data_IF_455126137047
#
_entry.id   IF_455126137047
#
_cell.length_a   1.000
_cell.length_b   1.000
_cell.length_c   1.000
_cell.angle_alpha   90.00
_cell.angle_beta   90.00
_cell.angle_gamma   90.00
#
_symmetry.space_group_name_H-M   'P 1'
#
loop_
_entity.id
_entity.type
_entity.pdbx_description
1 polymer ?
#
# COMPACT_ATOMS: atom_id res chain seq x y z
N UNK A 1 -21.15 15.66 15.36
CA UNK A 1 -20.93 14.23 15.24
C UNK A 1 -20.46 13.83 13.63
N UNK A 2 -19.34 14.65 13.19
CA UNK A 2 -18.39 14.94 12.60
C UNK A 2 -17.44 13.30 12.43
N UNK A 3 -16.37 13.89 13.57
CA UNK A 3 -15.11 12.99 14.06
C UNK A 3 -15.65 11.68 13.96
N UNK A 4 -16.67 11.13 14.90
CA UNK A 4 -17.07 9.82 14.36
C UNK A 4 -17.08 8.70 13.16
N UNK A 5 -17.85 9.75 12.40
CA UNK A 5 -18.29 9.87 10.70
C UNK A 5 -17.37 9.84 10.17
N UNK A 6 -15.72 10.50 10.27
CA UNK A 6 -14.58 10.76 9.75
C UNK A 6 -13.86 8.84 10.43
N UNK A 7 -14.36 8.72 11.72
CA UNK A 7 -13.38 7.22 12.15
C UNK A 7 -14.30 6.61 11.69
N UNK A 8 -15.43 6.19 11.21
CA UNK A 8 -15.77 5.06 10.98
C UNK A 8 -15.66 4.85 9.12
N UNK A 9 -15.18 6.16 8.43
CA UNK A 9 -14.72 5.88 7.00
C UNK A 9 -13.30 5.39 6.96
N UNK A 10 -12.70 5.52 7.99
CA UNK A 10 -11.30 5.33 8.36
C UNK A 10 -11.05 3.66 8.42
N UNK A 11 -12.09 3.54 9.21
CA UNK A 11 -11.88 1.96 9.40
C UNK A 11 -12.41 1.03 8.06
N UNK A 12 -13.24 1.70 7.66
CA UNK A 12 -14.00 0.60 6.43
C UNK A 12 -12.66 0.90 5.17
N UNK A 13 -12.05 2.20 4.74
CA UNK A 13 -11.03 2.15 4.03
C UNK A 13 -10.13 1.11 4.68
N UNK A 14 -9.41 0.76 5.53
CA UNK A 14 -8.34 -0.12 6.05
C UNK A 14 -8.99 -1.34 5.87
N UNK A 15 -10.10 -1.54 6.19
CA UNK A 15 -10.55 -2.85 5.66
C UNK A 15 -10.56 -3.37 4.05
N UNK A 16 -11.20 -2.44 3.53
CA UNK A 16 -11.01 -2.06 2.25
C UNK A 16 -9.77 -2.44 1.73
N UNK A 17 -8.63 -1.67 2.20
CA UNK A 17 -7.19 -2.15 1.73
C UNK A 17 -6.83 -3.66 2.00
N UNK A 18 -7.13 -4.43 3.19
CA UNK A 18 -7.27 -5.37 3.62
C UNK A 18 -7.66 -6.99 2.90
N UNK A 19 -8.75 -6.29 2.39
CA UNK A 19 -9.55 -6.99 1.61
C UNK A 19 -8.61 -7.09 -0.01
N UNK A 20 -8.38 -5.71 -0.53
CA UNK A 20 -7.49 -5.77 -1.42
C UNK A 20 -6.23 -6.55 -1.67
N UNK A 21 -5.46 -6.66 -0.41
CA UNK A 21 -4.62 -7.28 -0.46
C UNK A 21 -4.45 -8.67 -0.38
N UNK A 22 -6.11 -9.28 0.07
CA UNK A 22 -6.27 -10.96 0.12
C UNK A 22 -6.32 -11.58 -1.38
N UNK A 23 -7.54 -10.13 -1.56
CA UNK A 23 -7.56 -10.62 -3.47
C UNK A 23 -6.75 -10.53 -3.96
N UNK A 24 -5.30 -9.94 -4.09
CA UNK A 24 -4.61 -9.62 -5.13
C UNK A 24 -3.47 -10.79 -4.47
N UNK A 25 -3.76 -11.58 -3.36
CA UNK A 25 -2.59 -12.62 -3.01
C UNK A 25 -3.34 -13.80 -3.54
N UNK A 26 -5.15 -14.29 -3.70
CA UNK A 26 -5.26 -15.43 -4.32
C UNK A 26 -5.46 -15.20 -5.49
N UNK A 27 -4.94 -14.10 -6.13
CA UNK A 27 -5.15 -13.94 -7.80
C UNK A 27 -3.89 -13.81 -8.12
N UNK A 28 -2.77 -13.64 -7.73
CA UNK A 28 -1.25 -13.82 -7.84
C UNK A 28 -0.73 -15.46 -7.46
N UNK A 29 -1.25 -15.73 -6.67
CA UNK A 29 -0.70 -17.06 -5.40
C UNK A 29 0.27 -17.00 -5.01
N UNK A 30 0.59 -15.93 -4.38
CA UNK A 30 1.58 -15.51 -3.86
C UNK A 30 1.34 -13.88 -2.76
N UNK A 31 2.06 -13.22 -1.77
CA UNK A 31 2.00 -12.12 -1.12
C UNK A 31 2.09 -11.12 -1.92
N UNK A 32 0.77 -9.90 -2.11
CA UNK A 32 1.62 -8.73 -3.29
C UNK A 32 2.75 -8.05 -1.53
N UNK A 33 2.91 -8.15 -0.79
CA UNK A 33 3.46 -7.30 -0.19
C UNK A 33 4.12 -8.31 0.17
N UNK A 34 5.83 -8.07 0.35
CA UNK A 34 6.50 -9.45 1.30
C UNK A 34 7.39 -8.75 1.70
N UNK A 35 7.80 -8.32 3.10
CA UNK A 35 8.81 -8.02 3.90
C UNK A 35 9.77 -9.31 3.55
N UNK A 36 11.24 -8.52 3.73
CA UNK A 36 12.37 -9.76 4.00
C UNK A 36 12.18 -10.51 5.23
N UNK A 37 11.99 -9.47 6.67
CA UNK A 37 11.71 -10.10 7.64
C UNK A 37 10.10 -10.04 8.76
N UNK A 38 10.38 -11.04 9.10
CA UNK A 38 8.68 -10.68 9.91
C UNK A 38 8.62 -9.54 10.47
N UNK A 39 8.95 -8.44 10.28
CA UNK A 39 8.75 -7.12 11.22
C UNK A 39 7.84 -5.89 9.94
N UNK A 40 7.13 -5.15 10.90
CA UNK A 40 6.42 -4.02 10.35
C UNK A 40 7.42 -3.22 9.36
N UNK A 41 8.45 -2.73 9.63
CA UNK A 41 9.46 -2.06 8.81
C UNK A 41 9.69 -2.79 7.75
N UNK A 42 10.23 -3.78 7.62
CA UNK A 42 10.26 -4.76 6.48
C UNK A 42 9.09 -4.52 5.31
N UNK A 43 7.87 -4.94 6.27
CA UNK A 43 6.62 -5.03 5.77
C UNK A 43 6.00 -3.56 5.01
N UNK A 44 6.45 -2.43 5.83
CA UNK A 44 6.16 -1.42 5.06
C UNK A 44 7.28 -0.58 3.62
N UNK A 45 8.25 -1.18 4.12
CA UNK A 45 9.05 -1.03 2.93
C UNK A 45 8.71 -1.64 1.60
N UNK A 46 8.43 -3.07 1.39
CA UNK A 46 7.52 -3.65 0.39
C UNK A 46 6.39 -2.78 -0.21
N UNK A 47 5.69 -2.20 0.62
CA UNK A 47 4.57 -1.74 0.31
C UNK A 47 4.99 -0.26 -0.17
N UNK A 48 5.92 0.56 0.39
CA UNK A 48 6.02 1.95 -0.37
C UNK A 48 6.93 1.82 -1.62
N UNK A 49 7.84 0.34 -1.67
CA UNK A 49 8.12 -0.08 -3.22
C UNK A 49 7.26 -0.18 -4.21
N UNK A 50 6.51 -0.86 -3.81
CA UNK A 50 5.04 -0.86 -5.07
C UNK A 50 4.50 -0.38 -4.95
N UNK A 51 3.78 0.51 -3.85
CA UNK A 51 2.86 2.07 -4.34
C UNK A 51 3.22 3.12 -3.88
N UNK A 52 4.91 3.13 -4.41
CA UNK A 52 5.47 4.64 -3.99
C UNK A 52 5.44 5.88 -3.23
N UNK A 53 6.59 6.75 -3.66
CA UNK A 53 7.10 6.93 -2.14
C UNK A 53 5.61 8.52 -2.28
N UNK A 54 5.07 8.62 -2.89
CA UNK A 54 4.56 10.05 -2.99
C UNK A 54 3.26 9.88 -2.58
N UNK A 55 2.31 8.91 -2.17
CA UNK A 55 1.29 8.40 -1.80
C UNK A 55 1.69 8.28 -0.27
N UNK A 56 2.12 7.07 0.24
CA UNK A 56 2.94 7.32 1.47
C UNK A 56 3.60 8.70 2.25
N UNK A 57 4.07 9.92 2.05
CA UNK A 57 4.48 11.09 2.10
C UNK A 57 3.13 11.82 2.27
N UNK A 58 2.53 11.97 1.37
CA UNK A 58 0.90 12.79 1.46
C UNK A 58 0.02 11.66 3.21
N UNK A 59 0.31 10.72 2.66
CA UNK A 59 -0.58 10.02 3.79
C UNK A 59 -0.10 10.03 5.20
N UNK A 60 1.91 10.05 5.27
CA UNK A 60 2.89 9.90 6.73
C UNK A 60 2.54 11.39 7.49
N UNK A 61 2.35 11.95 6.40
CA UNK A 61 2.35 13.65 6.80
C UNK A 61 0.76 14.08 7.23
N UNK A 62 -0.30 13.69 6.00
CA UNK A 62 -1.65 13.89 7.02
C UNK A 62 -2.14 12.94 7.69
N UNK A 63 -1.79 11.83 8.54
CA UNK A 63 -1.92 11.06 9.56
C UNK A 63 -1.07 11.24 10.70
N UNK A 64 -0.09 12.34 10.42
CA UNK A 64 1.03 12.34 11.45
C UNK A 64 2.01 10.93 11.66
N UNK A 65 2.05 10.48 10.88
CA UNK A 65 2.50 9.20 11.22
C UNK A 65 4.02 9.09 11.59
N UNK A 66 4.88 8.26 13.03
CA UNK A 66 6.29 8.47 13.02
C UNK A 66 6.60 7.50 12.03
N UNK A 67 7.58 7.90 11.06
CA UNK A 67 8.04 7.24 9.64
C UNK A 67 9.30 6.72 9.89
N UNK A 68 9.65 5.15 10.27
CA UNK A 68 11.10 4.47 10.61
C UNK A 68 12.35 5.27 10.21
N UNK A 69 13.04 4.97 10.60
CA UNK A 69 14.54 5.53 9.90
C UNK A 69 15.26 4.74 8.32
N UNK A 70 14.78 3.50 8.18
CA UNK A 70 15.05 2.91 7.48
C UNK A 70 13.78 3.32 5.56
N UNK A 71 12.62 3.39 6.34
CA UNK A 71 11.85 3.90 5.22
C UNK A 71 12.10 5.22 4.68
N UNK A 72 12.37 6.39 6.03
CA UNK A 72 13.33 7.67 5.91
C UNK A 72 14.13 7.84 4.60
N UNK A 73 15.03 6.78 4.94
CA UNK A 73 16.73 6.47 3.85
C UNK A 73 16.25 6.41 2.17
N UNK A 74 15.04 5.33 2.31
CA UNK A 74 14.29 4.98 0.84
C UNK A 74 13.80 6.02 0.26
N UNK A 75 13.10 6.67 0.80
CA UNK A 75 12.31 7.46 0.58
C UNK A 75 13.07 9.30 0.11
N UNK A 76 14.89 8.85 0.49
CA UNK A 76 15.76 10.05 -0.02
C UNK A 76 16.35 9.66 -0.58
N UNK A 77 16.63 8.58 -1.51
CA UNK A 77 17.53 7.58 -1.79
C UNK A 77 16.72 7.36 -3.42
N UNK A 78 15.59 6.90 -3.37
CA UNK A 78 15.17 6.67 -4.57
C UNK A 78 13.85 7.89 -5.34
N UNK A 79 14.68 8.76 -6.05
CA UNK A 79 13.78 9.55 -6.72
C UNK A 79 12.57 9.31 -7.74
N UNK A 80 12.80 7.90 -8.26
CA UNK A 80 11.89 7.25 -9.21
C UNK A 80 11.29 6.09 -8.62
N UNK A 81 10.46 5.80 -7.46
CA UNK A 81 9.72 4.93 -6.67
C UNK A 81 8.70 5.57 -7.20
N UNK A 82 7.79 5.63 -8.32
CA UNK A 82 6.48 5.65 -8.70
C UNK A 82 5.94 4.36 -8.39
N UNK A 83 4.49 4.46 -8.61
CA UNK A 83 3.61 3.65 -8.16
C UNK A 83 3.44 2.39 -9.46
N UNK A 84 3.87 1.37 -9.06
CA UNK A 84 3.84 0.13 -10.41
C UNK A 84 2.06 0.44 -10.32
N UNK A 85 1.33 -0.05 -11.71
CA UNK A 85 0.36 -0.09 -11.98
C UNK A 85 0.26 -1.91 -11.70
N UNK A 86 -1.23 -2.40 -11.09
CA UNK A 86 -1.44 -3.51 -10.63
C UNK A 86 -0.82 -4.46 -11.58
N UNK A 87 -1.09 -4.10 -13.08
CA UNK A 87 -0.83 -4.87 -14.07
C UNK A 87 0.30 -5.25 -14.42
N UNK A 88 1.43 -4.46 -13.52
CA UNK A 88 2.81 -4.92 -13.75
C UNK A 88 3.06 -6.02 -12.80
N UNK A 89 2.01 -5.86 -11.44
CA UNK A 89 2.25 -6.99 -10.38
C UNK A 89 1.67 -7.97 -10.46
N UNK A 90 0.43 -7.77 -10.90
CA UNK A 90 -0.64 -8.82 -11.16
C UNK A 90 -0.50 -9.42 -12.51
N UNK A 91 0.39 -10.64 -12.93
CA UNK A 91 0.42 -11.39 -14.63
C UNK A 91 -0.67 -12.06 -14.35
N UNK A 92 -1.13 -12.51 -13.58
CA UNK A 92 -1.91 -13.50 -13.60
C UNK A 92 -3.43 -13.61 -13.53
N UNK A 93 -3.63 -11.92 -13.05
CA UNK A 93 -5.10 -11.52 -13.07
C UNK A 93 -5.89 -10.97 -14.12
N UNK A 94 -6.96 -10.86 -14.64
CA UNK A 94 -7.33 -10.03 -15.30
C UNK A 94 -7.87 -8.59 -15.39
N UNK A 95 -7.85 -8.21 -16.70
CA UNK A 95 -7.85 -6.42 -16.33
C UNK A 95 -8.62 -6.03 -15.71
N UNK A 96 -9.78 -6.14 -15.36
CA UNK A 96 -11.11 -5.88 -14.36
C UNK A 96 -10.70 -5.65 -13.04
N UNK A 97 -9.79 -6.82 -12.42
CA UNK A 97 -9.07 -7.30 -11.22
C UNK A 97 -8.03 -6.37 -10.81
N UNK A 98 -7.25 -6.36 -11.77
CA UNK A 98 -6.08 -5.31 -12.06
C UNK A 98 -6.22 -3.62 -11.77
N UNK A 99 -7.54 -3.04 -12.62
CA UNK A 99 -8.29 -1.80 -12.23
C UNK A 99 -9.10 -1.74 -10.80
N UNK A 100 -10.01 -2.74 -10.34
CA UNK A 100 -10.06 -2.97 -9.05
C UNK A 100 -8.86 -2.71 -8.32
N UNK A 101 -7.97 -3.74 -8.00
CA UNK A 101 -7.15 -3.53 -6.92
C UNK A 101 -5.96 -2.25 -7.09
N UNK A 102 -6.20 -1.65 -8.43
CA UNK A 102 -5.76 -0.30 -8.51
C UNK A 102 -6.36 0.89 -8.31
N UNK A 103 -7.49 0.62 -7.93
CA UNK A 103 -8.49 1.38 -6.99
C UNK A 103 -8.64 1.49 -5.32
N UNK A 104 -8.35 -0.11 -5.13
CA UNK A 104 -8.07 -0.06 -3.47
C UNK A 104 -6.63 -0.15 -2.93
N UNK A 105 -6.05 -0.41 -3.52
CA UNK A 105 -4.67 -0.65 -3.21
C UNK A 105 -4.41 0.72 -3.23
N UNK A 106 -3.89 2.27 -2.29
CA UNK A 106 -3.75 3.31 -2.20
C UNK A 106 -3.28 3.84 -0.68
N UNK A 107 -2.47 4.61 -0.91
CA UNK A 107 -2.04 5.19 0.75
C UNK A 107 -3.26 6.28 1.10
#
# INVERSE_FOLDING_TARGET
>A
SELLAEDQKSNFSADLWAIGCMLGAMLNKEYLFRGQHNDESSMMEAIVKKLGRNGFRLYAKYYNVAVPQEILNILKHEEQLTRLPMSSILKEANEEAQDLLDLILIF
#
